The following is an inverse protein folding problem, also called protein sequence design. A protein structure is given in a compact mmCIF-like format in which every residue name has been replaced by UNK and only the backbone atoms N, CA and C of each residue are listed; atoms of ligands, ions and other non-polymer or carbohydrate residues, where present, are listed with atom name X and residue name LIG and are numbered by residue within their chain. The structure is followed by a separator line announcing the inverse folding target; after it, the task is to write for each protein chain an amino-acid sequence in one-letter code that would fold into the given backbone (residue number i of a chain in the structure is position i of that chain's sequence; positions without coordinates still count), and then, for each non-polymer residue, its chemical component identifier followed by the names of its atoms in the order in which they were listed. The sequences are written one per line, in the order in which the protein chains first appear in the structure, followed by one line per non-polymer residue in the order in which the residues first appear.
data_IF_953772118170
#
_entry.id   IF_953772118170
#
_cell.length_a   1.000
_cell.length_b   1.000
_cell.length_c   1.000
_cell.angle_alpha   90.00
_cell.angle_beta   90.00
_cell.angle_gamma   90.00
#
_symmetry.space_group_name_H-M   'P 1'
#
loop_
_entity.id
_entity.type
_entity.pdbx_description
1 polymer ?
#
# COMPACT_ATOMS: atom_id res chain seq x y z
N UNK A 1 -0.50 -14.95 -20.18
CA UNK A 1 0.35 -14.25 -21.18
C UNK A 1 -0.80 -12.85 -21.19
N UNK A 2 -1.77 -13.16 -21.77
CA UNK A 2 -2.19 -11.97 -21.97
C UNK A 2 -3.46 -11.41 -21.29
N UNK A 3 -2.99 -11.88 -19.92
CA UNK A 3 -3.85 -11.32 -18.61
C UNK A 3 -2.59 -10.68 -17.56
N UNK A 4 -1.45 -10.88 -17.83
CA UNK A 4 -0.26 -9.68 -17.84
C UNK A 4 -0.29 -8.91 -18.26
N UNK A 5 -0.18 -8.97 -20.00
CA UNK A 5 0.01 -7.75 -20.87
C UNK A 5 -1.41 -7.27 -20.89
N UNK A 6 -2.14 -7.13 -20.16
CA UNK A 6 -3.05 -6.06 -19.90
C UNK A 6 -3.02 -5.35 -18.92
N UNK A 7 -1.82 -5.53 -17.90
CA UNK A 7 -1.75 -5.07 -16.44
C UNK A 7 -3.08 -5.09 -15.64
N UNK A 8 -3.91 -5.38 -16.14
CA UNK A 8 -5.58 -5.20 -15.45
C UNK A 8 -5.54 -6.78 -14.17
N UNK A 9 -4.57 -7.49 -14.03
CA UNK A 9 -4.43 -8.63 -12.93
C UNK A 9 -3.10 -7.92 -11.89
N UNK A 10 -3.49 -8.40 -10.77
CA UNK A 10 -2.10 -7.83 -9.61
C UNK A 10 -1.32 -9.33 -9.81
N UNK A 11 0.39 -9.10 -9.72
CA UNK A 11 1.20 -10.03 -9.94
C UNK A 11 1.12 -10.85 -9.47
N UNK A 12 0.41 -10.81 -8.56
CA UNK A 12 -0.15 -12.30 -7.67
C UNK A 12 -0.69 -13.04 -8.20
N UNK A 13 -2.25 -12.61 -9.17
CA UNK A 13 -3.02 -13.44 -9.63
C UNK A 13 -1.77 -14.15 -11.08
N UNK A 14 -0.57 -13.54 -11.43
CA UNK A 14 0.22 -14.11 -12.87
C UNK A 14 0.88 -15.60 -12.67
N UNK A 15 1.07 -15.12 -11.08
CA UNK A 15 1.90 -16.47 -10.10
C UNK A 15 0.90 -17.78 -10.24
N UNK A 16 -0.50 -17.26 -9.72
CA UNK A 16 -1.16 -18.28 -9.78
C UNK A 16 -1.88 -18.54 -11.21
N UNK A 17 -2.08 -18.08 -12.26
CA UNK A 17 -2.58 -19.00 -13.63
C UNK A 17 -1.61 -19.94 -13.56
N UNK A 18 -0.73 -20.40 -14.20
CA UNK A 18 0.08 -21.85 -14.09
C UNK A 18 -0.67 -22.92 -13.58
N UNK A 19 -0.88 -22.65 -11.82
CA UNK A 19 -1.45 -23.49 -11.40
C UNK A 19 -3.15 -23.76 -11.52
N UNK A 20 -3.86 -23.03 -11.69
CA UNK A 20 -5.10 -22.84 -12.05
C UNK A 20 -5.08 -23.25 -13.36
N UNK A 21 -3.99 -23.18 -14.32
CA UNK A 21 -4.01 -24.01 -15.48
C UNK A 21 -4.37 -25.24 -15.46
N UNK A 22 -3.47 -26.22 -14.83
CA UNK A 22 -2.95 -27.04 -14.17
C UNK A 22 -4.69 -28.17 -13.66
N UNK A 23 -5.05 -27.17 -13.14
CA UNK A 23 -6.49 -27.36 -11.77
C UNK A 23 -7.59 -27.25 -12.97
N UNK A 24 -7.56 -26.43 -14.07
CA UNK A 24 -9.05 -26.43 -14.69
C UNK A 24 -9.46 -27.91 -15.66
N UNK A 25 -8.11 -28.55 -16.01
CA UNK A 25 -8.92 -30.06 -16.52
C UNK A 25 -9.25 -30.73 -15.36
N UNK A 26 -8.92 -30.95 -14.06
CA UNK A 26 -9.29 -32.07 -13.08
C UNK A 26 -10.73 -31.63 -13.16
N UNK A 27 -11.03 -30.17 -12.63
CA UNK A 27 -12.31 -29.47 -12.29
C UNK A 27 -13.38 -30.16 -13.42
N UNK A 28 -12.55 -30.04 -14.63
CA UNK A 28 -13.46 -30.13 -16.06
C UNK A 28 -13.80 -31.79 -15.99
N UNK A 29 -13.07 -32.53 -15.72
CA UNK A 29 -13.48 -33.92 -15.77
C UNK A 29 -14.27 -34.49 -14.77
N UNK A 30 -13.94 -33.86 -13.26
CA UNK A 30 -15.01 -33.65 -11.87
C UNK A 30 -16.68 -33.60 -12.48
N UNK A 31 -16.26 -32.16 -12.91
CA UNK A 31 -18.43 -31.78 -13.35
C UNK A 31 -18.35 -32.58 -14.35
N UNK A 32 -17.74 -33.52 -15.20
CA UNK A 32 -18.33 -34.25 -16.59
C UNK A 32 -19.07 -35.50 -15.78
N UNK A 33 -18.36 -35.70 -14.54
CA UNK A 33 -18.51 -36.93 -13.89
C UNK A 33 -17.25 -37.77 -14.70
N UNK A 34 -16.08 -38.01 -15.27
CA UNK A 34 -14.99 -38.80 -16.03
C UNK A 34 -14.91 -39.38 -14.87
N UNK A 35 -14.12 -40.73 -14.75
CA UNK A 35 -13.04 -40.96 -14.10
C UNK A 35 -11.62 -40.18 -14.04
N UNK A 36 -11.05 -39.94 -12.76
CA UNK A 36 -9.90 -38.88 -13.20
C UNK A 36 -8.88 -40.21 -13.31
N UNK A 37 -8.64 -40.16 -14.77
CA UNK A 37 -7.40 -41.37 -14.83
C UNK A 37 -6.39 -40.36 -15.80
N UNK A 38 -5.43 -41.01 -15.96
CA UNK A 38 -4.02 -40.72 -16.51
C UNK A 38 -4.28 -39.80 -17.61
N UNK A 39 -4.61 -40.81 -18.31
CA UNK A 39 -5.13 -40.90 -20.07
C UNK A 39 -6.07 -39.64 -19.90
N UNK A 40 -7.35 -39.81 -19.85
CA UNK A 40 -7.80 -38.49 -19.41
C UNK A 40 -7.83 -37.33 -19.06
N UNK A 41 -7.06 -37.16 -18.09
CA UNK A 41 -6.22 -36.07 -17.68
C UNK A 41 -5.53 -35.50 -18.59
N UNK A 42 -4.18 -36.39 -19.07
CA UNK A 42 -3.37 -35.94 -20.52
C UNK A 42 -4.18 -35.75 -21.76
N UNK A 43 -5.30 -35.90 -22.13
CA UNK A 43 -6.27 -35.68 -23.42
C UNK A 43 -6.66 -34.13 -23.13
N UNK A 44 -7.11 -33.94 -22.03
CA UNK A 44 -7.57 -33.11 -21.66
C UNK A 44 -6.89 -31.73 -21.53
N UNK A 45 -5.37 -31.93 -21.12
CA UNK A 45 -4.54 -30.78 -21.20
C UNK A 45 -3.75 -30.85 -22.18
N UNK A 46 -3.82 -31.63 -23.09
CA UNK A 46 -3.18 -31.63 -24.77
C UNK A 46 -4.58 -30.59 -25.48
N UNK A 47 -5.56 -31.02 -25.03
CA UNK A 47 -6.59 -29.63 -25.86
C UNK A 47 -6.19 -28.31 -25.34
N UNK A 48 -6.14 -27.76 -23.96
CA UNK A 48 -5.82 -26.83 -23.70
C UNK A 48 -4.59 -26.38 -24.29
N UNK A 49 -3.91 -27.63 -24.14
CA UNK A 49 -2.21 -27.01 -25.21
C UNK A 49 -2.26 -26.66 -26.72
N UNK A 50 -3.18 -26.36 -26.88
CA UNK A 50 -3.24 -25.57 -27.87
C UNK A 50 -3.37 -24.23 -27.82
N UNK A 51 -4.02 -23.86 -26.41
CA UNK A 51 -3.65 -22.09 -26.33
C UNK A 51 -2.52 -22.08 -25.40
N UNK A 52 -1.55 -23.10 -24.58
CA UNK A 52 -0.88 -22.82 -24.04
C UNK A 52 0.73 -23.46 -24.48
N UNK A 53 1.68 -22.59 -24.51
CA UNK A 53 2.89 -23.23 -25.31
C UNK A 53 3.48 -24.16 -24.44
N UNK A 54 3.31 -24.71 -23.06
CA UNK A 54 3.95 -25.22 -22.23
C UNK A 54 3.47 -26.31 -22.05
N UNK A 55 2.18 -27.09 -22.50
CA UNK A 55 1.22 -28.11 -22.91
C UNK A 55 1.89 -28.73 -23.65
N UNK A 56 2.48 -28.09 -24.93
CA UNK A 56 2.99 -28.76 -25.92
C UNK A 56 4.37 -29.16 -25.59
N UNK A 57 5.05 -29.62 -24.27
CA UNK A 57 6.28 -30.31 -24.23
C UNK A 57 5.83 -31.80 -24.21
N UNK A 58 4.42 -32.03 -23.55
CA UNK A 58 4.24 -33.27 -23.96
C UNK A 58 4.57 -34.07 -24.84
N UNK A 59 4.25 -33.01 -26.17
CA UNK A 59 4.18 -33.78 -27.76
C UNK A 59 5.10 -33.54 -28.45
N UNK A 60 6.59 -32.62 -27.60
CA UNK A 60 7.66 -32.35 -28.36
C UNK A 60 8.23 -33.41 -28.93
N UNK A 61 8.38 -34.08 -28.78
CA UNK A 61 9.23 -35.78 -29.86
C UNK A 61 8.58 -35.78 -31.12
N UNK A 62 7.27 -35.71 -31.38
CA UNK A 62 6.82 -35.98 -32.35
C UNK A 62 6.58 -34.86 -33.21
N UNK A 63 6.90 -33.98 -33.01
CA UNK A 63 6.49 -32.50 -33.53
C UNK A 63 7.85 -32.35 -34.64
N UNK A 64 7.73 -31.66 -35.76
CA UNK A 64 8.50 -31.27 -36.60
C UNK A 64 9.57 -30.10 -36.46
N UNK A 65 10.76 -29.95 -36.96
CA UNK A 65 11.57 -29.23 -36.66
C UNK A 65 11.51 -27.94 -36.43
N UNK A 66 10.78 -27.15 -37.13
CA UNK A 66 9.77 -25.91 -37.30
C UNK A 66 9.06 -25.62 -35.91
N UNK A 67 8.21 -26.20 -35.63
CA UNK A 67 7.47 -26.74 -34.32
C UNK A 67 7.95 -26.66 -33.04
N UNK A 68 9.27 -27.11 -32.75
CA UNK A 68 9.87 -27.84 -32.07
C UNK A 68 10.88 -26.32 -31.68
N UNK A 69 11.61 -25.29 -32.66
CA UNK A 69 12.07 -23.94 -32.13
C UNK A 69 10.92 -23.20 -31.74
N UNK A 70 9.90 -23.05 -32.62
CA UNK A 70 8.88 -22.13 -31.74
C UNK A 70 8.07 -22.15 -30.75
N UNK A 71 7.93 -23.57 -30.27
CA UNK A 71 7.85 -24.18 -29.08
C UNK A 71 9.06 -24.00 -27.81
N UNK A 72 10.33 -24.07 -28.04
CA UNK A 72 11.44 -24.12 -27.76
C UNK A 72 11.83 -22.15 -27.03
N UNK A 73 11.15 -21.45 -28.12
CA UNK A 73 11.32 -19.97 -27.99
C UNK A 73 10.30 -19.77 -26.78
N UNK A 74 8.81 -20.15 -27.06
CA UNK A 74 7.77 -19.64 -26.33
C UNK A 74 7.81 -20.40 -24.83
N UNK A 75 8.49 -21.02 -24.87
CA UNK A 75 9.04 -21.76 -23.06
C UNK A 75 9.88 -20.91 -22.62
N UNK A 76 11.08 -20.59 -23.32
CA UNK A 76 11.87 -19.47 -22.69
C UNK A 76 11.13 -18.28 -22.08
N UNK A 77 10.82 -17.90 -23.39
CA UNK A 77 9.79 -16.39 -22.88
C UNK A 77 8.71 -16.73 -21.43
N UNK A 78 7.83 -17.96 -21.68
CA UNK A 78 7.27 -18.44 -20.30
C UNK A 78 7.94 -18.31 -18.91
N UNK A 79 9.41 -18.91 -19.11
CA UNK A 79 9.98 -18.80 -18.07
C UNK A 79 10.34 -17.47 -17.71
N UNK A 80 11.05 -16.37 -18.26
CA UNK A 80 11.35 -15.72 -18.30
C UNK A 80 9.95 -14.43 -17.99
N UNK A 81 8.63 -14.72 -18.35
CA UNK A 81 7.63 -14.21 -17.83
C UNK A 81 7.93 -14.29 -16.08
N UNK A 82 7.77 -15.61 -16.11
CA UNK A 82 7.23 -15.95 -14.60
C UNK A 82 8.29 -15.23 -14.01
N UNK A 83 9.63 -15.33 -14.13
CA UNK A 83 10.72 -15.10 -13.46
C UNK A 83 10.20 -13.20 -13.26
N UNK A 84 10.48 -12.63 -14.55
CA UNK A 84 9.69 -11.04 -14.19
C UNK A 84 8.36 -11.17 -13.12
N UNK A 85 7.67 -11.58 -13.12
CA UNK A 85 6.17 -12.05 -12.01
C UNK A 85 6.95 -12.22 -10.70
N UNK A 86 7.43 -13.04 -10.61
CA UNK A 86 8.27 -13.35 -9.31
C UNK A 86 9.05 -12.02 -8.97
N UNK A 87 9.73 -11.40 -9.24
CA UNK A 87 10.19 -9.94 -9.17
C UNK A 87 9.36 -9.28 -8.61
N UNK A 88 8.29 -9.21 -9.35
CA UNK A 88 7.24 -7.81 -9.29
C UNK A 88 6.50 -8.04 -8.38
N UNK A 89 6.28 -9.34 -7.51
CA UNK A 89 5.61 -9.88 -6.23
C UNK A 89 6.35 -9.92 -5.45
N UNK A 90 7.58 -9.98 -5.49
CA UNK A 90 8.98 -10.04 -3.91
C UNK A 90 8.81 -8.19 -3.79
N UNK A 91 8.95 -7.31 -5.14
CA UNK A 91 8.92 -5.79 -4.87
C UNK A 91 7.77 -5.24 -4.39
N UNK A 92 6.77 -5.88 -4.80
CA UNK A 92 5.12 -5.49 -4.21
C UNK A 92 5.30 -5.56 -2.95
N UNK A 93 5.45 -6.65 -2.26
CA UNK A 93 5.67 -7.12 -1.09
C UNK A 93 6.51 -6.62 -0.15
N UNK A 94 7.79 -5.73 -0.38
CA UNK A 94 8.57 -4.92 0.37
C UNK A 94 7.64 -3.36 0.00
N UNK A 95 7.24 -3.43 -0.85
CA UNK A 95 7.14 -2.02 -1.44
C UNK A 95 5.70 -1.93 -0.23
N UNK A 96 5.27 -2.80 0.03
CA UNK A 96 4.13 -3.05 0.99
C UNK A 96 4.31 -2.71 2.53
N UNK A 97 5.77 -3.36 3.01
CA UNK A 97 5.86 -3.03 4.49
C UNK A 97 6.23 -1.70 4.36
N UNK A 98 7.06 -0.97 3.74
CA UNK A 98 7.15 -0.06 3.82
C UNK A 98 6.69 1.13 4.32
N UNK A 99 5.35 1.01 2.84
CA UNK A 99 4.20 1.98 2.90
C UNK A 99 3.43 1.83 4.38
N UNK A 100 3.08 0.61 4.87
CA UNK A 100 2.54 0.33 6.04
C UNK A 100 3.53 0.70 7.43
N UNK A 101 4.61 0.62 7.00
CA UNK A 101 5.71 1.55 8.28
C UNK A 101 5.51 3.18 8.00
N UNK A 102 5.05 3.36 7.20
CA UNK A 102 5.38 5.01 6.94
C UNK A 102 3.87 5.48 7.88
N UNK A 103 2.59 4.83 7.08
CA UNK A 103 1.55 5.05 7.68
C UNK A 103 1.31 5.01 9.68
N UNK A 104 2.36 3.66 9.91
CA UNK A 104 2.10 3.84 11.42
C UNK A 104 2.78 5.17 12.07
N UNK A 105 4.31 5.84 11.48
CA UNK A 105 4.43 6.77 11.45
C UNK A 105 3.66 8.13 11.90
N UNK A 106 2.73 8.07 10.24
CA UNK A 106 1.82 8.89 10.09
C UNK A 106 0.66 9.00 11.40
N UNK A 107 -0.09 7.82 11.51
CA UNK A 107 -0.75 7.45 12.53
C UNK A 107 -0.56 8.38 13.80
N UNK A 108 0.99 7.75 14.05
CA UNK A 108 1.26 7.98 15.68
C UNK A 108 1.65 9.41 15.94
N UNK A 109 2.24 10.08 14.77
CA UNK A 109 2.43 11.71 14.30
C UNK A 109 1.20 12.65 14.21
N UNK A 110 0.05 12.13 13.85
CA UNK A 110 -1.24 12.63 13.67
C UNK A 110 -2.05 12.93 14.96
N UNK A 111 -1.51 11.43 15.67
CA UNK A 111 -2.54 11.41 17.16
C UNK A 111 -1.72 12.40 18.30
N UNK A 112 -0.37 12.05 18.29
CA UNK A 112 0.32 13.76 18.74
C UNK A 112 0.19 14.66 18.68
N UNK A 113 -0.20 14.80 17.24
CA UNK A 113 -0.31 16.58 17.00
C UNK A 113 -1.79 16.60 17.41
N UNK A 114 -3.12 15.61 17.18
CA UNK A 114 -3.95 16.02 18.12
C UNK A 114 -4.20 16.26 19.43
N UNK A 115 -3.99 15.60 20.34
CA UNK A 115 -3.28 15.79 21.71
C UNK A 115 -2.68 16.86 22.26
N UNK A 116 -1.13 17.55 21.36
CA UNK A 116 -0.99 18.64 21.06
C UNK A 116 -2.13 19.84 21.38
N UNK A 117 -2.91 20.01 20.44
CA UNK A 117 -3.41 20.81 19.91
C UNK A 117 -5.02 20.57 21.14
N UNK A 118 -5.48 19.43 21.27
CA UNK A 118 -6.23 19.88 22.86
C UNK A 118 -5.38 20.35 24.44
N UNK A 119 -4.25 20.00 24.22
CA UNK A 119 -3.41 21.06 25.52
C UNK A 119 -3.49 22.46 25.31
N UNK A 120 -2.99 22.77 23.85
CA UNK A 120 -3.21 23.94 24.13
C UNK A 120 -4.37 24.78 24.22
N UNK A 121 -5.07 24.25 23.41
CA UNK A 121 -6.74 24.50 23.67
C UNK A 121 -7.46 25.11 24.92
N UNK A 122 -6.92 24.04 25.51
CA UNK A 122 -7.60 23.95 27.10
C UNK A 122 -6.91 25.30 27.81
N UNK A 123 -5.70 26.20 27.16
CA UNK A 123 -5.08 26.96 27.83
C UNK A 123 -5.40 28.62 27.32
N UNK A 124 -5.36 28.04 25.66
CA UNK A 124 -5.66 29.33 24.75
C UNK A 124 -7.14 29.80 24.47
N UNK A 125 -8.04 29.25 24.77
CA UNK A 125 -9.49 29.00 24.99
C UNK A 125 -9.92 29.94 25.67
N UNK A 126 -8.90 30.53 27.35
CA UNK A 126 -9.63 31.78 27.90
C UNK A 126 -9.15 32.88 27.67
N UNK A 127 -8.19 33.38 26.54
CA UNK A 127 -7.90 34.66 25.87
C UNK A 127 -8.49 34.68 24.67
N UNK A 128 -9.16 36.03 24.55
CA UNK A 128 -9.52 36.05 23.40
C UNK A 128 -8.73 37.11 22.29
N UNK A 129 -7.47 37.17 22.29
CA UNK A 129 -6.47 37.20 21.21
C UNK A 129 -5.76 36.23 20.75
N UNK A 130 -6.44 35.10 21.09
CA UNK A 130 -6.74 33.60 20.50
C UNK A 130 -7.37 32.86 19.77
N UNK A 131 -8.76 33.94 19.64
CA UNK A 131 -9.78 33.39 19.40
C UNK A 131 -10.09 32.83 17.81
N UNK A 132 -9.51 33.85 16.98
CA UNK A 132 -9.05 33.38 15.75
C UNK A 132 -8.06 32.20 15.58
N UNK A 133 -6.71 32.15 15.88
CA UNK A 133 -6.21 30.92 15.77
C UNK A 133 -6.68 29.47 16.52
N UNK A 134 -7.74 29.69 17.90
CA UNK A 134 -8.05 28.68 18.33
C UNK A 134 -8.95 27.84 16.74
N UNK A 135 -9.80 28.91 16.62
CA UNK A 135 -10.61 28.73 15.45
C UNK A 135 -10.15 27.87 14.25
N UNK A 136 -9.42 28.18 13.96
CA UNK A 136 -8.19 27.54 12.69
C UNK A 136 -7.97 26.28 13.33
N UNK A 137 -6.99 26.29 14.63
CA UNK A 137 -6.78 25.09 15.11
C UNK A 137 -8.02 24.06 15.30
N UNK A 138 -8.97 25.01 15.27
CA UNK A 138 -10.00 23.16 15.42
C UNK A 138 -10.60 22.93 14.39
N UNK A 139 -10.53 23.96 13.51
CA UNK A 139 -11.20 23.29 12.29
C UNK A 139 -9.86 22.31 11.51
N UNK A 140 -8.60 22.41 11.39
CA UNK A 140 -7.38 21.39 11.19
C UNK A 140 -7.69 19.85 12.41
N UNK A 141 -7.79 20.25 13.05
CA UNK A 141 -7.96 18.93 14.37
C UNK A 141 -9.17 18.15 13.66
N UNK A 142 -10.38 18.68 13.34
CA UNK A 142 -11.80 18.10 12.62
C UNK A 142 -10.78 16.85 11.47
N UNK A 143 -10.65 17.53 10.51
CA UNK A 143 -9.72 17.21 9.48
C UNK A 143 -8.70 15.88 9.45
N UNK A 144 -7.55 16.40 10.80
CA UNK A 144 -6.65 15.44 11.45
C UNK A 144 -7.33 14.07 11.73
N UNK A 145 -8.84 14.07 12.69
CA UNK A 145 -9.58 12.87 12.98
C UNK A 145 -10.12 12.46 12.02
N UNK A 146 -10.49 13.16 11.10
CA UNK A 146 -11.16 12.07 9.89
C UNK A 146 -9.73 11.43 9.40
N UNK A 147 -9.03 11.76 9.12
CA UNK A 147 -7.41 11.39 8.82
C UNK A 147 -7.61 9.71 9.76
N UNK A 148 -7.11 9.88 11.51
CA UNK A 148 -7.28 8.86 11.86
C UNK A 148 -8.01 8.01 11.88
N UNK A 149 -9.49 8.64 11.40
CA UNK A 149 -10.40 7.64 11.61
C UNK A 149 -9.95 6.38 10.04
N UNK A 150 -9.55 7.29 8.84
CA UNK A 150 -9.02 6.26 7.82
C UNK A 150 -7.78 5.69 7.75
N UNK A 151 -6.44 5.73 8.63
CA UNK A 151 -5.75 5.26 8.97
C UNK A 151 -6.10 4.32 10.03
N UNK A 152 -6.65 4.30 10.78
CA UNK A 152 -7.31 2.99 12.14
C UNK A 152 -8.09 1.70 10.99
N UNK A 153 -8.86 2.38 10.29
CA UNK A 153 -9.32 0.85 8.98
C UNK A 153 -8.33 0.29 8.27
N UNK A 154 -7.01 0.68 8.22
CA UNK A 154 -5.63 0.18 7.51
C UNK A 154 -5.35 -0.74 8.87
N UNK A 155 -5.37 -2.13 8.49
CA UNK A 155 -4.87 -3.41 9.08
C UNK A 155 -3.70 -3.28 8.76
N UNK A 156 -2.98 -3.84 10.04
CA UNK A 156 -1.68 -4.17 9.66
C UNK A 156 -0.47 -5.25 8.40
N UNK A 157 -0.16 -5.15 7.83
CA UNK A 157 0.31 -5.86 6.54
C UNK A 157 0.95 -7.39 6.94
N UNK A 158 0.25 -8.27 6.55
CA UNK A 158 0.69 -9.78 6.56
C UNK A 158 0.49 -10.38 5.51
N UNK A 159 1.32 -11.27 4.94
CA UNK A 159 1.11 -12.28 4.36
C UNK A 159 0.14 -13.35 4.07
N UNK A 160 -0.72 -12.98 3.73
CA UNK A 160 -2.29 -13.67 3.67
C UNK A 160 -3.47 -13.52 2.94
N UNK A 161 -4.20 -14.06 2.36
CA UNK A 161 -4.90 -14.46 0.89
C UNK A 161 -6.04 -13.46 1.54
N UNK A 162 -6.63 -13.30 3.10
CA UNK A 162 -7.41 -11.93 3.14
C UNK A 162 -7.12 -11.00 3.22
N UNK A 163 -5.25 -10.95 3.38
CA UNK A 163 -4.58 -9.43 3.19
C UNK A 163 -4.91 -8.84 2.31
N UNK A 164 -4.46 -9.81 0.86
CA UNK A 164 -4.35 -9.67 -0.60
C UNK A 164 -5.78 -9.10 -0.99
N UNK A 165 -6.95 -9.41 -0.30
CA UNK A 165 -8.36 -9.29 -0.84
C UNK A 165 -8.61 -7.73 -0.38
N UNK A 166 -8.14 -7.74 1.07
CA UNK A 166 -7.93 -6.17 1.55
C UNK A 166 -7.56 -4.78 1.08
N UNK A 167 -6.32 -5.55 0.28
CA UNK A 167 -5.59 -4.67 -0.69
C UNK A 167 -5.99 -3.22 -1.16
N UNK A 168 -7.33 -3.59 -1.77
CA UNK A 168 -8.48 -2.46 -2.38
C UNK A 168 -8.90 -1.37 -1.55
N UNK A 169 -9.06 -1.68 0.03
CA UNK A 169 -9.32 -1.21 1.04
C UNK A 169 -8.11 0.03 1.35
N UNK A 170 -6.98 -0.80 1.93
CA UNK A 170 -6.07 -0.28 1.70
C UNK A 170 -5.13 0.96 0.45
N UNK A 171 -5.78 0.76 -0.51
CA UNK A 171 -5.27 1.67 -1.58
C UNK A 171 -6.25 2.62 -2.24
N UNK A 172 -7.66 2.48 -1.55
CA UNK A 172 -8.64 3.04 -1.44
C UNK A 172 -8.49 4.20 -0.58
N UNK A 173 -8.03 4.19 1.11
CA UNK A 173 -7.78 4.75 2.06
C UNK A 173 -6.67 5.84 1.64
N UNK A 174 -5.56 5.47 1.08
CA UNK A 174 -4.10 5.93 0.67
C UNK A 174 -4.78 7.12 -0.29
N UNK A 175 -5.69 6.85 -1.77
CA UNK A 175 -5.96 7.73 -2.46
C UNK A 175 -7.34 8.58 -1.60
N UNK A 176 -7.66 8.38 -1.36
CA UNK A 176 -8.32 9.35 -0.75
C UNK A 176 -7.89 10.44 0.44
N UNK A 177 -6.80 9.89 1.12
CA UNK A 177 -6.14 10.76 1.95
C UNK A 177 -5.20 11.65 1.26
N UNK A 178 -4.60 11.01 0.11
CA UNK A 178 -3.45 12.23 -1.03
C UNK A 178 -4.50 13.08 -1.74
N UNK A 179 -5.50 12.62 -2.41
CA UNK A 179 -6.63 13.32 -2.90
C UNK A 179 -7.16 14.40 -2.46
N UNK A 180 -7.45 14.36 -1.44
CA UNK A 180 -8.28 15.33 -0.49
C UNK A 180 -7.40 16.55 -0.13
N UNK A 181 -7.68 17.72 -0.68
CA UNK A 181 -7.59 19.41 -0.62
C UNK A 181 -6.92 19.44 0.67
N UNK A 182 -8.29 18.97 1.60
CA UNK A 182 -8.46 19.91 2.93
C UNK A 182 -7.58 18.80 3.97
N UNK A 183 -7.28 17.75 3.24
CA UNK A 183 -6.69 16.76 4.30
C UNK A 183 -5.08 17.02 4.44
N UNK A 184 -4.84 17.13 3.23
CA UNK A 184 -3.36 17.58 2.77
C UNK A 184 -3.14 18.96 3.38
N UNK A 185 -4.02 20.44 3.16
CA UNK A 185 -3.73 21.21 3.63
C UNK A 185 -3.59 21.31 5.33
N UNK A 186 -4.50 20.42 6.03
CA UNK A 186 -4.36 20.21 7.52
C UNK A 186 -2.92 19.27 7.86
N UNK A 187 -2.65 18.67 7.06
CA UNK A 187 -1.49 17.65 7.27
C UNK A 187 -0.25 18.75 6.96
N UNK A 188 -0.56 19.54 5.89
CA UNK A 188 0.53 20.41 6.02
C UNK A 188 0.70 21.63 7.06
N UNK A 189 -0.44 21.98 7.59
CA UNK A 189 -0.18 22.82 8.75
C UNK A 189 -0.20 22.29 10.22
N UNK A 190 -0.56 20.80 10.66
CA UNK A 190 -0.34 20.31 11.29
C UNK A 190 1.63 20.21 11.23
N UNK A 191 2.04 19.62 10.52
CA UNK A 191 3.97 19.41 10.05
C UNK A 191 4.71 21.22 11.02
N UNK A 192 3.80 22.50 10.32
CA UNK A 192 4.33 23.45 10.86
C UNK A 192 4.20 24.02 12.12
N UNK A 193 2.46 23.31 12.81
CA UNK A 193 2.48 23.26 14.09
C UNK A 193 3.36 22.87 14.84
N UNK A 194 4.10 21.65 14.44
CA UNK A 194 4.73 20.69 15.18
C UNK A 194 6.08 21.54 15.55
N UNK A 195 6.68 22.01 14.22
CA UNK A 195 7.89 22.53 14.04
C UNK A 195 8.00 24.08 15.15
N UNK A 196 6.46 24.92 15.00
CA UNK A 196 6.35 26.05 15.47
C UNK A 196 6.37 25.63 17.39
N UNK A 197 5.98 24.30 17.80
CA UNK A 197 6.06 24.15 19.26
C UNK A 197 7.30 23.62 19.71
N UNK A 198 8.05 22.83 19.03
CA UNK A 198 9.29 22.34 19.10
C UNK A 198 9.76 23.38 19.22
N UNK A 199 9.91 24.08 18.56
CA UNK A 199 10.96 25.99 18.62
C UNK A 199 10.42 26.41 19.96
N UNK A 200 9.56 26.72 20.16
CA UNK A 200 8.99 27.37 21.73
C UNK A 200 9.60 26.36 22.82
N UNK A 201 9.72 24.82 22.64
CA UNK A 201 10.01 24.52 23.54
C UNK A 201 11.68 24.17 23.74
N UNK A 202 12.20 24.45 22.62
CA UNK A 202 14.42 24.82 22.43
C UNK A 202 14.41 25.60 22.96
N UNK A 203 13.33 27.32 22.56
CA UNK A 203 13.34 28.58 23.72
C UNK A 203 13.62 28.50 25.14
N UNK A 204 12.08 27.71 25.04
CA UNK A 204 12.54 27.53 26.82
C UNK A 204 13.13 26.65 27.65
N UNK A 205 13.85 25.56 26.92
CA UNK A 205 15.06 24.47 27.40
C UNK A 205 16.50 25.45 27.48
N UNK A 206 16.88 26.80 26.37
CA UNK A 206 17.84 27.26 25.92
C UNK A 206 17.70 28.21 27.44
N UNK A 207 16.85 28.94 28.10
CA UNK A 207 16.65 30.10 28.84
C UNK A 207 16.78 29.07 30.07
N UNK A 208 15.92 27.76 30.51
CA UNK A 208 16.25 26.82 31.14
C UNK A 208 17.94 26.32 31.96
N UNK A 209 19.13 26.39 30.96
CA UNK A 209 19.82 26.20 30.95
C UNK A 209 20.94 27.69 30.81
N UNK A 210 20.41 28.63 30.54
CA UNK A 210 20.83 29.89 31.17
C UNK A 210 21.84 30.22 29.79
N UNK A 211 21.39 29.89 28.26
CA UNK A 211 21.91 29.69 27.03
C UNK A 211 21.76 31.51 26.48
N UNK A 212 20.30 31.41 27.03
CA UNK A 212 19.58 33.13 26.65
C UNK A 212 18.83 33.43 27.63
N UNK A 213 18.97 34.73 27.80
CA UNK A 213 18.34 35.34 28.92
C UNK A 213 17.11 35.74 28.58
N UNK A 214 15.81 36.07 29.36
CA UNK A 214 14.48 36.18 29.26
C UNK A 214 14.77 37.68 29.25
N UNK A 215 14.27 38.79 28.53
CA UNK A 215 14.18 40.15 27.67
C UNK A 215 13.48 40.51 29.38
N UNK A 216 13.76 41.96 30.04
CA UNK A 216 13.08 42.78 31.24
C UNK A 216 12.95 44.36 30.45
N UNK A 217 11.54 44.20 30.11
CA UNK A 217 11.13 45.26 29.43
C UNK A 217 11.57 46.29 30.76
N UNK A 218 12.10 47.10 30.05
CA UNK A 218 12.09 48.95 31.18
C UNK A 218 10.85 49.44 30.66
N UNK A 219 10.20 50.06 31.46
CA UNK A 219 9.07 51.24 31.41
C UNK A 219 9.65 52.45 31.54
N UNK A 220 11.46 52.53 31.67
CA UNK A 220 11.90 54.00 31.38
C UNK A 220 12.08 54.04 29.93
N UNK A 221 11.37 55.09 29.16
CA UNK A 221 11.68 55.88 27.64
C UNK A 221 13.75 56.36 28.22
N UNK A 222 14.45 55.76 27.38
CA UNK A 222 15.74 56.06 27.36
C UNK A 222 15.66 57.30 26.41
#
# INVERSE_FOLDING_TARGET
LIISLLNICSPVFSLITPIFILLIPLLFLKLQGASIDYNSYTNVLRFFGKILPIVNILNFHEMPTDKKVMTSVSIVIYFFSLYQNTISVYRFHKNMIIIHKYLDKLKSFNNNIVDNIDNYLLYSSNYESYAGFNYDLQNHKKNLISINSRLNSITPYSVSISKIMNLGNVMSNLYSIYKDEYVNRSLLYSFGLYGYLENIHMIQYNIDKGYINKCKYSKNKT
#
